data_IF_772184665118
#
_entry.id   IF_772184665118
#
_cell.length_a   1.000
_cell.length_b   1.000
_cell.length_c   1.000
_cell.angle_alpha   90.00
_cell.angle_beta   90.00
_cell.angle_gamma   90.00
#
_symmetry.space_group_name_H-M   'P 1'
#
loop_
_entity.id
_entity.type
_entity.pdbx_description
1 polymer ?
#
# COMPACT_ATOMS: atom_id res chain seq x y z
N UNK A 1 -5.91 -18.05 -0.01
CA UNK A 1 -6.46 -17.46 -0.74
C UNK A 1 -5.96 -18.06 -2.28
N UNK A 2 -7.13 -18.01 -2.66
CA UNK A 2 -6.93 -18.33 -4.07
C UNK A 2 -6.27 -17.26 -4.88
N UNK A 3 -5.68 -17.49 -6.06
CA UNK A 3 -4.67 -16.90 -7.26
C UNK A 3 -5.42 -15.10 -7.34
N UNK A 4 -6.92 -15.55 -7.75
CA UNK A 4 -7.80 -14.59 -8.33
C UNK A 4 -7.88 -13.44 -7.31
N UNK A 5 -8.29 -14.19 -5.93
CA UNK A 5 -8.09 -13.58 -4.65
C UNK A 5 -6.84 -12.91 -4.00
N UNK A 6 -5.86 -13.48 -4.18
CA UNK A 6 -4.52 -12.29 -4.60
C UNK A 6 -3.86 -11.17 -5.26
N UNK A 7 -4.46 -11.82 -6.18
CA UNK A 7 -4.52 -10.48 -7.28
C UNK A 7 -5.42 -9.27 -6.73
N UNK A 8 -6.78 -9.62 -6.68
CA UNK A 8 -7.79 -8.33 -6.00
C UNK A 8 -7.06 -7.69 -4.41
N UNK A 9 -6.73 -8.51 -3.32
CA UNK A 9 -5.99 -8.08 -2.51
C UNK A 9 -4.76 -7.01 -2.77
N UNK A 10 -4.07 -7.55 -3.58
CA UNK A 10 -2.77 -6.81 -3.86
C UNK A 10 -3.53 -5.36 -4.68
N UNK A 11 -4.19 -5.17 -5.76
CA UNK A 11 -5.01 -3.97 -6.09
C UNK A 11 -5.74 -3.25 -5.22
N UNK A 12 -5.94 -3.81 -4.35
CA UNK A 12 -6.84 -2.83 -3.24
C UNK A 12 -6.20 -2.58 -2.50
N UNK A 13 -5.05 -3.24 -1.75
CA UNK A 13 -3.92 -2.73 -1.10
C UNK A 13 -3.15 -1.75 -1.35
N UNK A 14 -2.83 -1.95 -2.99
CA UNK A 14 -1.85 -0.83 -3.77
C UNK A 14 -2.72 0.30 -4.02
N UNK A 15 -4.34 0.50 -4.24
CA UNK A 15 -5.00 1.59 -5.02
C UNK A 15 -5.18 2.24 -3.25
N UNK A 16 -5.63 1.52 -1.85
CA UNK A 16 -5.37 2.09 -0.60
C UNK A 16 -4.10 3.06 0.00
N UNK A 17 -2.75 2.69 -0.21
CA UNK A 17 -1.30 2.90 -0.79
C UNK A 17 -1.27 4.46 -1.52
N UNK A 18 -1.94 4.23 -3.06
CA UNK A 18 -1.75 5.73 -3.58
C UNK A 18 -2.42 6.54 -3.07
N UNK A 19 -3.80 6.18 -2.65
CA UNK A 19 -4.85 7.05 -2.18
C UNK A 19 -4.44 8.35 -0.71
N UNK A 20 -3.74 6.97 0.20
CA UNK A 20 -3.42 8.21 1.20
C UNK A 20 -2.38 8.95 1.30
N UNK A 21 -1.53 8.13 -0.06
CA UNK A 21 -0.38 9.14 -0.24
C UNK A 21 -0.89 10.57 -0.87
N UNK A 22 -1.91 10.44 -2.15
CA UNK A 22 -1.81 10.99 -2.68
C UNK A 22 -3.21 12.32 -2.16
N UNK A 23 -3.92 12.18 -1.23
CA UNK A 23 -4.55 12.79 -0.16
C UNK A 23 -3.29 13.79 0.55
N UNK A 24 -2.49 12.89 0.81
CA UNK A 24 -1.28 13.77 2.07
C UNK A 24 -0.80 14.62 0.75
N UNK A 25 -0.71 14.64 -0.51
CA UNK A 25 -0.18 15.21 -1.56
C UNK A 25 1.43 15.14 -1.20
N UNK A 26 1.66 14.01 -1.24
CA UNK A 26 2.89 12.96 -1.46
C UNK A 26 3.51 12.89 -2.99
N UNK A 27 4.95 12.88 -3.02
CA UNK A 27 5.07 12.54 -4.63
C UNK A 27 5.50 11.34 -3.96
N UNK A 28 5.97 10.28 -5.21
CA UNK A 28 6.26 8.86 -4.39
C UNK A 28 8.09 9.03 -4.06
N UNK A 29 8.39 9.96 -4.16
CA UNK A 29 9.67 10.44 -3.52
C UNK A 29 9.92 10.98 -2.52
N UNK A 30 9.18 11.47 -1.98
CA UNK A 30 8.48 11.65 -0.61
C UNK A 30 8.45 11.17 0.57
N UNK A 31 7.68 9.85 0.05
CA UNK A 31 7.49 9.10 0.38
C UNK A 31 8.83 7.58 0.74
N UNK A 32 9.36 7.81 -0.15
CA UNK A 32 10.84 6.79 -0.01
C UNK A 32 11.63 7.48 0.82
N UNK A 33 11.68 8.59 0.31
CA UNK A 33 12.57 9.87 1.56
C UNK A 33 12.67 9.29 3.18
N UNK A 34 11.39 9.22 3.59
CA UNK A 34 10.96 8.52 4.46
C UNK A 34 10.74 7.53 5.56
N UNK A 35 11.56 6.63 4.70
CA UNK A 35 11.36 4.99 5.00
C UNK A 35 12.81 4.60 3.94
N UNK A 36 12.83 3.02 4.63
CA UNK A 36 13.35 2.32 3.53
C UNK A 36 13.22 1.58 2.14
N UNK A 37 12.29 1.90 1.79
CA UNK A 37 11.91 1.67 0.35
C UNK A 37 12.23 2.80 -0.57
N UNK A 38 12.68 2.44 -2.16
CA UNK A 38 12.68 3.50 -2.88
C UNK A 38 11.43 3.62 -3.89
N UNK A 39 11.30 4.61 -4.54
CA UNK A 39 9.69 5.37 -5.11
C UNK A 39 9.81 4.28 -6.30
N UNK A 40 10.88 3.31 -7.04
CA UNK A 40 10.13 2.13 -7.84
C UNK A 40 9.54 1.49 -7.46
N UNK A 41 10.05 0.75 -6.18
CA UNK A 41 9.53 -0.57 -5.33
C UNK A 41 7.50 0.08 -4.72
N UNK A 42 7.44 1.62 -4.67
CA UNK A 42 6.59 1.92 -3.97
C UNK A 42 5.23 2.27 -4.98
N UNK A 43 5.50 2.17 -6.22
CA UNK A 43 5.14 2.80 -7.32
C UNK A 43 4.27 1.50 -7.73
N UNK A 44 5.47 0.16 -7.93
CA UNK A 44 4.72 -0.87 -7.96
C UNK A 44 4.01 -1.42 -7.08
N UNK A 45 3.81 -1.71 -6.23
CA UNK A 45 2.78 -1.88 -4.79
C UNK A 45 1.66 -0.71 -5.17
N UNK A 46 1.74 0.30 -5.35
CA UNK A 46 0.34 1.00 -5.72
C UNK A 46 -0.29 0.08 -7.11
N UNK A 47 0.63 -0.63 -7.96
CA UNK A 47 0.00 -1.03 -9.04
C UNK A 47 -0.55 -2.58 -8.83
N UNK A 48 -0.51 -2.98 -7.59
CA UNK A 48 -0.72 -4.32 -7.11
C UNK A 48 -0.09 -5.09 -7.94
N UNK A 49 1.47 -4.90 -7.98
CA UNK A 49 2.23 -5.94 -8.54
C UNK A 49 3.11 -6.91 -7.33
N UNK A 50 2.96 -6.46 -6.08
CA UNK A 50 3.43 -7.50 -4.78
C UNK A 50 2.91 -7.76 -3.53
N UNK A 51 2.84 -8.63 -3.30
CA UNK A 51 2.42 -9.48 -2.27
C UNK A 51 3.24 -8.93 -1.07
N UNK A 52 3.14 -7.91 -0.67
CA UNK A 52 4.22 -7.18 0.17
C UNK A 52 3.90 -7.71 1.87
N UNK A 53 5.26 -7.65 2.13
CA UNK A 53 5.85 -8.21 3.62
C UNK A 53 5.06 -7.33 4.49
N UNK A 54 4.91 -8.28 5.96
CA UNK A 54 4.62 -7.28 6.82
C UNK A 54 5.43 -5.92 7.20
N UNK A 55 7.12 -6.45 6.94
CA UNK A 55 7.84 -5.25 7.35
C UNK A 55 7.94 -3.88 6.29
N UNK A 56 7.13 -4.29 4.55
CA UNK A 56 7.07 -3.90 3.93
C UNK A 56 5.75 -2.35 4.14
N UNK A 57 4.54 -3.11 4.79
CA UNK A 57 3.89 -2.51 5.35
C UNK A 57 3.70 -1.66 6.55
N UNK A 58 4.77 -1.88 7.07
CA UNK A 58 5.26 -1.04 8.16
C UNK A 58 6.15 0.12 7.45
N UNK A 59 7.05 -0.19 6.99
CA UNK A 59 8.05 1.00 5.99
C UNK A 59 7.22 1.84 5.15
N UNK A 60 6.33 1.29 4.62
CA UNK A 60 4.83 2.26 3.92
C UNK A 60 4.55 3.23 4.71
N UNK A 61 3.76 2.68 5.90
CA UNK A 61 2.93 3.86 6.85
C UNK A 61 4.54 4.35 7.83
N UNK A 62 5.26 3.93 7.70
CA UNK A 62 6.32 5.09 8.13
C UNK A 62 6.36 6.40 6.89
N UNK A 63 6.75 5.78 5.58
CA UNK A 63 6.68 6.49 4.63
C UNK A 63 5.76 7.52 4.36
N UNK A 64 4.72 7.44 4.53
CA UNK A 64 3.49 7.75 4.42
C UNK A 64 2.75 8.39 6.13
N UNK A 65 3.81 8.68 6.87
CA UNK A 65 3.78 9.36 8.50
C UNK A 65 2.44 9.21 8.95
N UNK A 66 1.94 7.22 8.99
CA UNK A 66 0.39 7.03 9.70
C UNK A 66 0.53 5.88 10.03
N UNK A 67 -0.07 5.51 10.72
CA UNK A 67 -0.47 4.26 11.15
C UNK A 67 -1.01 2.31 10.47
N UNK A 68 0.05 1.71 10.58
CA UNK A 68 -0.11 0.76 9.58
C UNK A 68 -1.88 0.28 9.38
N UNK A 69 -2.42 0.71 10.54
CA UNK A 69 -3.64 0.17 10.21
C UNK A 69 -4.99 1.07 8.90
N UNK A 70 -4.05 2.33 8.96
CA UNK A 70 -4.91 2.92 7.79
C UNK A 70 -4.56 2.48 6.22
N UNK A 71 -3.26 1.51 6.51
CA UNK A 71 -3.60 0.58 4.91
C UNK A 71 -4.41 -0.01 4.47
N UNK A 72 -5.27 -0.49 5.48
CA UNK A 72 -6.42 -1.48 5.16
C UNK A 72 -7.58 -1.20 5.91
N UNK A 73 -8.14 0.01 5.63
CA UNK A 73 -9.08 0.92 5.72
C UNK A 73 -9.82 2.07 4.39
N UNK A 74 -11.07 2.21 4.35
CA UNK A 74 -11.29 3.44 3.10
C UNK A 74 -12.47 2.06 2.97
N UNK A 75 -12.64 2.53 1.64
CA UNK A 75 -13.13 1.57 0.82
C UNK A 75 -12.65 -0.20 0.32
N UNK A 76 -11.97 -0.58 1.26
CA UNK A 76 -11.59 -1.92 0.81
C UNK A 76 -12.80 -2.67 2.11
N UNK A 77 -13.28 -3.77 1.13
CA UNK A 77 -14.20 -4.53 1.02
C UNK A 77 -13.64 -5.92 1.60
N UNK A 78 -13.21 -5.93 3.03
CA UNK A 78 -12.49 -7.17 3.22
C UNK A 78 -13.53 -8.96 3.08
N UNK A 79 -14.92 -8.48 3.58
CA UNK A 79 -15.89 -9.62 3.03
C UNK A 79 -15.67 -9.70 2.06
N UNK A 80 -15.50 -8.72 0.71
CA UNK A 80 -15.65 -9.80 -0.58
C UNK A 80 -14.73 -10.57 -1.02
N UNK A 81 -13.46 -11.05 -0.05
CA UNK A 81 -12.03 -11.68 -0.01
C UNK A 81 -12.05 -13.02 0.74
N UNK A 82 -13.33 -13.00 1.23
CA UNK A 82 -14.04 -14.00 2.36
C UNK A 82 -14.74 -14.85 1.86
#
# INVERSE_FOLDING_TARGET
MTTAEKEILKKRFGATVQDLREKKRLSLRQVAANCNLDNSKIAKIEDGRFNVSLSTIVELARGLETHPSKLFVGEFNWFALM
#
